data_IF_936761902850
#
_entry.id   IF_936761902850
#
_cell.length_a   1.000
_cell.length_b   1.000
_cell.length_c   1.000
_cell.angle_alpha   90.00
_cell.angle_beta   90.00
_cell.angle_gamma   90.00
#
_symmetry.space_group_name_H-M   'P 1'
#
loop_
_entity.id
_entity.type
_entity.pdbx_description
1 polymer ?
#
# COMPACT_ATOMS: atom_id res chain seq x y z
N UNK A 1 -14.37 4.55 -10.51
CA UNK A 1 -13.19 4.05 -9.39
C UNK A 1 -11.90 4.42 -9.33
N UNK A 2 -11.89 4.44 -7.66
CA UNK A 2 -10.70 5.53 -7.60
C UNK A 2 -9.61 4.75 -7.06
N UNK A 3 -9.11 3.11 -7.58
CA UNK A 3 -8.60 2.42 -7.37
C UNK A 3 -8.02 1.61 -8.64
N UNK A 4 -7.19 0.94 -8.86
CA UNK A 4 -6.33 -0.14 -9.37
C UNK A 4 -5.41 -1.15 -8.45
N UNK A 5 -5.41 -2.49 -9.17
CA UNK A 5 -4.71 -3.29 -8.67
C UNK A 5 -4.15 -4.24 -9.72
N UNK A 6 -2.63 -4.14 -9.32
CA UNK A 6 -1.77 -5.56 -10.40
C UNK A 6 -1.18 -6.33 -9.40
N UNK A 7 -1.47 -7.64 -10.11
CA UNK A 7 -0.29 -8.14 -9.19
C UNK A 7 0.79 -8.86 -10.20
N UNK A 8 1.61 -8.71 -9.38
CA UNK A 8 3.14 -8.97 -9.89
C UNK A 8 3.80 -10.19 -8.99
N UNK A 9 4.81 -11.14 -9.80
CA UNK A 9 4.68 -12.52 -9.90
C UNK A 9 4.17 -13.38 -8.51
N UNK A 10 2.87 -13.02 -8.62
CA UNK A 10 1.86 -13.73 -7.61
C UNK A 10 1.75 -13.65 -5.89
N UNK A 11 3.08 -12.90 -5.41
CA UNK A 11 3.20 -12.44 -4.37
C UNK A 11 3.15 -10.54 -4.01
N UNK A 12 3.27 -10.02 -5.06
CA UNK A 12 3.57 -8.63 -4.76
C UNK A 12 1.83 -7.98 -5.41
N UNK A 13 1.39 -6.87 -4.76
CA UNK A 13 0.21 -6.31 -5.38
C UNK A 13 0.81 -5.05 -5.07
N UNK A 14 0.28 -4.27 -6.72
CA UNK A 14 0.75 -2.85 -6.50
C UNK A 14 -0.64 -2.31 -6.45
N UNK A 15 -1.06 -1.17 -5.33
CA UNK A 15 -2.23 -0.84 -5.30
C UNK A 15 -2.23 0.71 -5.50
N UNK A 16 -2.34 1.40 -6.77
CA UNK A 16 -2.77 2.69 -7.06
C UNK A 16 -3.62 2.91 -6.43
N UNK A 17 -3.91 4.50 -6.20
CA UNK A 17 -5.16 5.11 -5.15
C UNK A 17 -5.15 6.11 -6.30
N UNK A 18 -6.19 6.40 -6.20
CA UNK A 18 -6.30 8.46 -7.28
C UNK A 18 -7.44 8.96 -6.94
N UNK A 19 -7.63 10.31 -7.34
CA UNK A 19 -8.57 10.91 -6.90
C UNK A 19 -8.70 11.23 -4.98
N UNK A 20 -10.07 11.11 -4.84
CA UNK A 20 -10.36 10.72 -3.17
C UNK A 20 -10.69 9.60 -2.70
N UNK A 21 -10.39 8.87 -1.51
CA UNK A 21 -10.67 7.74 -1.07
C UNK A 21 -11.72 8.26 0.15
N UNK A 22 -12.38 7.75 0.03
CA UNK A 22 -13.88 7.70 0.95
C UNK A 22 -14.48 6.66 1.90
N UNK A 23 -15.01 6.36 2.61
CA UNK A 23 -15.33 5.55 3.37
C UNK A 23 -16.08 4.47 2.33
N UNK A 24 -16.38 4.09 1.50
CA UNK A 24 -16.93 3.19 0.97
C UNK A 24 -16.58 2.35 -0.29
N UNK A 25 -15.40 3.26 -0.73
CA UNK A 25 -14.72 2.40 -1.27
C UNK A 25 -13.29 2.08 -0.63
N UNK A 26 -12.90 2.42 0.63
CA UNK A 26 -12.17 1.77 1.37
C UNK A 26 -12.68 0.42 1.77
N UNK A 27 -13.83 0.31 1.96
CA UNK A 27 -14.26 -1.20 2.32
C UNK A 27 -14.22 -1.79 1.46
N UNK A 28 -14.64 -1.71 -0.23
CA UNK A 28 -14.64 -2.11 -0.99
C UNK A 28 -13.02 -3.03 -1.03
N UNK A 29 -11.67 -2.06 -1.10
CA UNK A 29 -10.60 -2.41 -1.44
C UNK A 29 -10.21 -2.99 -0.18
N UNK A 30 -10.84 -3.03 1.08
CA UNK A 30 -10.48 -3.96 1.95
C UNK A 30 -10.73 -5.35 1.92
N UNK A 31 -12.10 -5.57 1.44
CA UNK A 31 -12.47 -7.00 1.20
C UNK A 31 -11.44 -7.52 0.39
N UNK A 32 -11.50 -6.90 -0.72
CA UNK A 32 -10.54 -7.58 -2.37
C UNK A 32 -9.20 -8.14 -1.80
N UNK A 33 -8.60 -6.85 -0.94
CA UNK A 33 -7.41 -7.19 -0.47
C UNK A 33 -7.05 -8.59 0.35
N UNK A 34 -8.01 -8.17 1.67
CA UNK A 34 -7.71 -9.26 2.40
C UNK A 34 -8.14 -10.75 1.94
N UNK A 35 -9.02 -10.79 1.22
CA UNK A 35 -9.11 -12.12 0.20
C UNK A 35 -8.19 -12.97 -0.68
N UNK A 36 -7.22 -11.71 -0.64
CA UNK A 36 -6.02 -11.59 -1.46
C UNK A 36 -4.60 -12.47 -0.74
N UNK A 37 -4.50 -12.02 0.37
CA UNK A 37 -3.81 -11.93 1.66
C UNK A 37 -4.68 -13.45 2.37
N UNK A 38 -5.21 -13.67 2.60
CA UNK A 38 -5.84 -15.10 2.95
C UNK A 38 -5.93 -16.12 2.45
N UNK A 39 -5.74 -16.27 1.22
CA UNK A 39 -5.58 -16.78 -0.11
C UNK A 39 -3.80 -17.55 -0.25
N UNK A 40 -3.29 -16.78 0.73
CA UNK A 40 -2.03 -17.28 0.91
C UNK A 40 -0.69 -16.98 -0.24
N UNK A 41 -0.67 -16.11 -1.50
CA UNK A 41 0.21 -15.83 -2.19
C UNK A 41 0.56 -14.68 -2.02
N UNK A 42 0.11 -13.28 -1.34
CA UNK A 42 0.08 -12.09 -1.05
C UNK A 42 1.16 -12.19 0.03
N UNK A 43 2.57 -11.91 -0.43
CA UNK A 43 3.84 -11.22 0.46
C UNK A 43 3.83 -9.88 0.93
N UNK A 44 3.50 -8.97 -0.37
CA UNK A 44 4.00 -7.59 -0.22
C UNK A 44 2.88 -7.18 -0.69
N UNK A 45 2.60 -5.56 -0.32
CA UNK A 45 1.73 -4.40 -1.14
C UNK A 45 2.62 -3.54 -0.81
N UNK A 46 2.50 -2.90 -2.36
CA UNK A 46 2.78 -1.54 -2.29
C UNK A 46 1.75 -0.47 -2.66
N UNK A 47 1.51 0.23 -1.79
CA UNK A 47 0.88 1.99 -2.29
C UNK A 47 0.88 2.79 -2.89
N UNK A 48 0.53 2.94 -3.76
CA UNK A 48 1.15 4.05 -4.46
C UNK A 48 -0.05 5.24 -4.39
N UNK A 49 0.41 5.88 -3.80
CA UNK A 49 -0.62 7.06 -3.36
C UNK A 49 0.16 8.60 -4.89
N UNK A 50 1.03 8.51 -5.85
CA UNK A 50 0.94 9.60 -6.47
C UNK A 50 -0.30 10.41 -6.93
N UNK A 51 -1.29 9.47 -6.82
CA UNK A 51 -2.28 10.15 -7.80
C UNK A 51 -3.53 11.06 -6.56
N UNK A 52 -2.78 10.46 -5.40
CA UNK A 52 -4.25 10.22 -4.63
C UNK A 52 -3.84 12.40 -4.09
N UNK A 53 -5.43 13.03 -3.99
CA UNK A 53 -5.23 14.06 -3.86
C UNK A 53 -5.94 14.72 -2.11
N UNK A 54 -6.39 13.28 -1.39
CA UNK A 54 -7.11 13.05 0.07
C UNK A 54 -7.05 11.74 0.23
N UNK A 55 -6.94 11.63 1.65
CA UNK A 55 -6.97 10.56 2.37
C UNK A 55 -7.49 10.80 3.66
N UNK A 56 -8.85 10.48 4.06
CA UNK A 56 -9.07 10.06 5.09
C UNK A 56 -8.75 9.07 6.44
N UNK A 57 -9.06 9.45 7.66
CA UNK A 57 -9.08 8.37 8.84
C UNK A 57 -9.34 6.57 8.48
N UNK A 58 -10.27 6.59 7.55
CA UNK A 58 -10.77 5.05 6.68
C UNK A 58 -9.65 4.83 5.87
N UNK A 59 -8.59 5.77 4.93
CA UNK A 59 -7.64 5.43 3.83
C UNK A 59 -6.57 5.11 5.42
N UNK A 60 -6.03 5.60 6.06
CA UNK A 60 -5.02 5.23 7.25
C UNK A 60 -5.37 3.91 7.58
N UNK A 61 -6.59 3.82 7.81
CA UNK A 61 -7.25 2.27 8.60
C UNK A 61 -7.11 1.13 8.14
N UNK A 62 -7.32 1.60 6.46
CA UNK A 62 -6.92 0.64 5.80
C UNK A 62 -5.78 0.18 5.69
N UNK A 63 -4.67 0.69 5.67
CA UNK A 63 -3.04 0.54 5.19
C UNK A 63 -2.63 -0.30 6.52
N UNK A 64 -3.11 0.39 7.73
CA UNK A 64 -2.85 0.13 8.94
C UNK A 64 -3.19 -1.79 9.22
N UNK A 65 -4.56 -1.92 8.59
CA UNK A 65 -5.16 -2.94 8.66
C UNK A 65 -4.53 -4.04 8.04
N UNK A 66 -4.10 -3.42 6.87
CA UNK A 66 -3.19 -4.47 5.62
C UNK A 66 -1.81 -5.09 6.24
N UNK A 67 -1.19 -3.88 6.92
CA UNK A 67 0.12 -4.17 7.43
C UNK A 67 -0.11 -5.46 9.05
N UNK A 68 -1.17 -5.27 9.72
CA UNK A 68 -0.77 -6.26 10.48
C UNK A 68 -1.52 -7.45 9.88
N UNK A 69 -2.24 -7.35 8.85
CA UNK A 69 -2.30 -9.05 8.39
C UNK A 69 -1.31 -9.36 7.91
N UNK A 70 -0.12 -8.74 6.91
CA UNK A 70 0.83 -9.43 6.20
C UNK A 70 2.01 -9.44 7.24
N UNK A 71 1.96 -8.36 8.48
CA UNK A 71 3.10 -9.05 9.47
C UNK A 71 2.85 -10.38 10.06
N UNK A 72 1.33 -11.17 10.16
CA UNK A 72 1.05 -12.24 10.47
C UNK A 72 2.05 -13.53 9.73
N UNK A 73 2.05 -13.41 8.51
CA UNK A 73 2.31 -13.88 7.49
C UNK A 73 4.50 -13.13 6.83
N UNK A 74 5.06 -12.41 7.82
CA UNK A 74 5.92 -11.92 7.56
C UNK A 74 6.20 -11.30 6.28
N UNK A 75 5.23 -10.59 5.71
CA UNK A 75 5.10 -9.68 4.76
C UNK A 75 5.53 -8.22 4.68
N UNK A 76 5.48 -7.86 3.97
CA UNK A 76 6.20 -6.34 3.84
C UNK A 76 4.67 -5.43 3.49
N UNK A 77 5.41 -3.77 3.47
CA UNK A 77 4.39 -2.97 3.12
C UNK A 77 5.14 -1.93 2.47
N UNK A 78 5.61 -1.16 1.25
CA UNK A 78 5.41 0.06 0.93
C UNK A 78 4.85 1.13 0.96
N UNK A 79 4.52 2.30 1.09
CA UNK A 79 3.87 3.47 0.90
C UNK A 79 4.68 4.29 -0.25
N UNK A 80 4.08 4.12 -1.00
CA UNK A 80 5.06 4.84 -2.73
C UNK A 80 4.23 6.17 -2.49
N UNK A 81 4.90 7.36 -3.12
CA UNK A 81 4.72 8.36 -3.32
C UNK A 81 3.95 9.15 -2.74
N UNK A 82 4.09 9.32 -1.26
CA UNK A 82 2.73 10.03 -0.22
C UNK A 82 2.41 11.56 -0.75
N UNK A 83 1.73 12.35 -1.00
CA UNK A 83 1.64 13.78 -0.82
C UNK A 83 2.18 14.23 -0.03
N UNK A 84 2.85 15.80 0.38
CA UNK A 84 3.38 16.09 1.83
C UNK A 84 2.82 16.24 2.87
N UNK A 85 1.27 16.62 2.32
CA UNK A 85 -0.15 16.32 3.48
C UNK A 85 -0.40 14.90 4.52
N UNK A 86 0.21 13.50 3.13
CA UNK A 86 0.21 11.93 4.30
C UNK A 86 1.00 11.86 4.86
N UNK A 87 2.44 12.09 3.89
CA UNK A 87 3.69 12.50 4.59
C UNK A 87 4.05 12.47 6.10
N UNK A 88 3.66 14.00 6.88
CA UNK A 88 2.79 14.43 7.92
C UNK A 88 2.28 13.34 9.04
N UNK A 89 1.09 12.47 8.40
CA UNK A 89 0.47 12.12 8.81
C UNK A 89 0.69 10.30 8.66
N UNK A 90 1.67 9.99 8.28
CA UNK A 90 2.18 9.05 8.12
C UNK A 90 3.54 9.04 9.65
N UNK A 91 4.47 10.09 9.14
CA UNK A 91 5.38 10.15 9.86
C UNK A 91 4.85 10.40 11.83
N UNK A 92 3.41 11.06 11.65
CA UNK A 92 2.66 11.24 13.17
C UNK A 92 2.36 9.70 13.62
N UNK A 93 1.89 8.53 12.62
CA UNK A 93 1.68 7.43 12.90
C UNK A 93 2.77 6.37 12.70
N UNK A 94 3.85 7.06 13.03
CA UNK A 94 5.36 5.95 12.94
C UNK A 94 5.68 5.23 11.88
N UNK A 95 4.72 5.36 10.91
CA UNK A 95 4.78 4.86 9.64
C UNK A 95 5.81 5.74 8.20
N UNK A 96 7.03 6.15 8.87
CA UNK A 96 8.00 6.85 8.51
C UNK A 96 8.71 5.95 7.78
N UNK A 97 9.41 4.75 8.25
CA UNK A 97 10.17 3.78 7.79
C UNK A 97 9.66 3.26 6.09
N UNK A 98 8.02 3.22 6.22
CA UNK A 98 7.23 2.41 5.02
C UNK A 98 7.35 3.09 3.90
N UNK A 99 8.01 4.79 4.03
CA UNK A 99 7.78 5.62 2.99
C UNK A 99 8.56 5.67 2.03
N UNK A 100 8.20 5.10 0.53
CA UNK A 100 9.42 5.41 -0.54
C UNK A 100 8.53 6.64 -1.22
N UNK A 101 10.03 7.23 -2.32
CA UNK A 101 10.00 8.10 -3.48
C UNK A 101 10.51 7.54 -4.53
N UNK A 102 10.05 6.93 -5.30
CA UNK A 102 10.48 5.99 -6.47
C UNK A 102 9.69 5.98 -7.25
N UNK A 103 10.02 5.02 -8.64
CA UNK A 103 8.84 4.41 -9.85
C UNK A 103 8.42 3.15 -9.14
N UNK A 104 7.48 2.68 -9.25
CA UNK A 104 6.87 1.49 -9.01
C UNK A 104 7.70 0.09 -9.56
N UNK A 105 8.47 0.49 -10.30
CA UNK A 105 9.38 -0.78 -10.97
C UNK A 105 10.35 -0.56 -9.77
N UNK A 106 11.28 0.70 -9.30
CA UNK A 106 12.38 0.22 -8.30
C UNK A 106 11.42 -0.29 -7.03
N UNK A 107 10.04 0.24 -6.70
CA UNK A 107 9.46 -0.26 -5.54
C UNK A 107 9.74 -1.65 -5.32
N UNK A 108 9.01 -2.37 -6.59
CA UNK A 108 9.22 -3.96 -6.82
C UNK A 108 10.78 -4.59 -6.62
N UNK A 109 11.57 -3.88 -7.47
CA UNK A 109 12.90 -4.50 -7.57
C UNK A 109 13.05 -3.99 -5.99
N UNK A 110 12.76 -3.24 -4.99
CA UNK A 110 13.75 -3.34 -3.66
C UNK A 110 12.69 -4.57 -3.13
N UNK A 111 11.01 -4.40 -2.98
CA UNK A 111 10.01 -5.60 -2.22
C UNK A 111 11.28 -6.89 -2.48
N UNK A 112 11.90 -7.03 -3.34
CA UNK A 112 11.95 -8.31 -3.80
C UNK A 112 13.85 -8.37 -3.44
N UNK A 113 13.91 -7.62 -2.40
CA UNK A 113 15.43 -7.52 -2.00
C UNK A 113 16.68 -7.57 -3.05
N UNK A 114 16.04 -6.95 -4.18
CA UNK A 114 17.10 -6.25 -5.50
C UNK A 114 17.66 -5.10 -4.90
N UNK A 115 18.32 -4.96 -4.17
CA UNK A 115 19.05 -3.65 -4.32
C UNK A 115 20.27 -3.11 -5.09
N UNK A 116 19.94 -2.94 -6.55
CA UNK A 116 21.33 -2.19 -7.10
C UNK A 116 21.81 -1.36 -6.48
N UNK A 117 23.40 -2.41 -5.86
CA UNK A 117 24.62 -1.68 -5.33
C UNK A 117 25.13 -0.59 -6.47
#
# INVERSE_FOLDING_TARGET
MNYEINMHLNDIAVIRLFGELDHHETEKIRAHISKTIMQGNLSTIIWNLERLNFMDSSGIGLILGRMRELSAVNGQTIILNPSNTMKKIFQFSGLASFMMEDTEADAILHARGIVNG
#
